data_IF_586897240235
#
_entry.id   IF_586897240235
#
_cell.length_a   1.000
_cell.length_b   1.000
_cell.length_c   1.000
_cell.angle_alpha   90.00
_cell.angle_beta   90.00
_cell.angle_gamma   90.00
#
_symmetry.space_group_name_H-M   'P 1'
#
loop_
_entity.id
_entity.type
_entity.pdbx_description
1 polymer ?
#
# COMPACT_ATOMS: atom_id res chain seq x y z
N UNK A 1 4.38 -11.16 11.08
CA UNK A 1 3.83 -11.39 9.95
C UNK A 1 3.67 -10.78 8.91
N UNK A 2 3.78 -10.55 7.35
CA UNK A 2 4.16 -9.83 6.63
C UNK A 2 3.11 -10.12 6.22
N UNK A 3 2.18 -8.68 5.39
CA UNK A 3 1.03 -8.73 4.58
C UNK A 3 1.50 -8.83 3.06
N UNK A 4 0.52 -9.46 1.76
CA UNK A 4 0.77 -9.15 0.79
C UNK A 4 -0.08 -8.41 0.48
N UNK A 5 0.37 -7.60 -0.58
CA UNK A 5 -0.55 -6.24 -0.99
C UNK A 5 -1.74 -6.76 -1.85
N UNK A 6 -1.93 -8.48 -2.51
CA UNK A 6 -3.16 -9.09 -3.09
C UNK A 6 -4.28 -9.00 -1.76
N UNK A 7 -3.63 -9.43 -0.81
CA UNK A 7 -4.88 -9.24 0.99
C UNK A 7 -5.14 -8.30 0.98
N UNK A 8 -4.91 -7.05 0.95
CA UNK A 8 -5.49 -5.59 1.10
C UNK A 8 -7.00 -5.74 0.17
N UNK A 9 -6.27 -6.08 -1.12
CA UNK A 9 -6.92 -5.59 -2.08
C UNK A 9 -8.62 -6.49 -2.17
N UNK A 10 -7.82 -8.04 -1.56
CA UNK A 10 -9.15 -8.68 -1.73
C UNK A 10 -10.12 -7.96 -0.23
N UNK A 11 -9.50 -7.48 1.12
CA UNK A 11 -10.31 -7.35 2.18
C UNK A 11 -11.04 -6.26 1.67
N UNK A 12 -10.50 -5.10 0.88
CA UNK A 12 -11.41 -3.83 0.95
C UNK A 12 -12.17 -3.98 -0.49
N UNK A 13 -12.76 -4.86 -1.27
CA UNK A 13 -12.65 -5.54 -2.76
C UNK A 13 -12.64 -4.07 -3.30
N UNK A 14 -11.02 -3.67 -3.76
CA UNK A 14 -10.72 -2.93 -4.63
C UNK A 14 -10.33 -3.46 -6.14
N UNK A 15 -10.47 -2.28 -6.83
CA UNK A 15 -10.50 -2.49 -8.00
C UNK A 15 -8.82 -2.13 -8.97
N UNK A 16 -7.82 -2.93 -9.37
CA UNK A 16 -6.52 -2.77 -10.10
C UNK A 16 -6.34 -1.76 -11.15
N UNK A 17 -6.00 -0.41 -11.09
CA UNK A 17 -5.71 0.64 -11.95
C UNK A 17 -4.42 0.30 -12.61
N UNK A 18 -2.95 -0.26 -11.98
CA UNK A 18 -1.88 -0.55 -12.90
C UNK A 18 -1.63 -1.58 -12.10
N UNK A 19 0.11 -1.70 -12.59
CA UNK A 19 0.76 -2.86 -12.14
C UNK A 19 -0.05 -4.03 -11.68
N UNK A 20 -0.61 -4.65 -12.21
CA UNK A 20 -1.61 -6.14 -11.68
C UNK A 20 -0.57 -7.30 -11.52
N UNK A 21 0.60 -7.42 -12.35
CA UNK A 21 1.92 -8.20 -12.23
C UNK A 21 2.85 -7.90 -10.29
N UNK A 22 1.97 -7.22 -10.22
CA UNK A 22 3.39 -6.70 -8.89
C UNK A 22 2.48 -6.90 -7.44
N UNK A 23 1.30 -7.66 -7.81
CA UNK A 23 0.49 -7.98 -6.44
C UNK A 23 0.79 -9.00 -5.21
N UNK A 24 1.64 -9.69 -5.67
CA UNK A 24 2.82 -10.30 -4.52
C UNK A 24 3.74 -9.57 -3.87
N UNK A 25 3.74 -8.12 -3.86
CA UNK A 25 4.70 -7.54 -2.95
C UNK A 25 4.07 -7.73 -1.77
N UNK A 26 5.30 -7.76 -0.50
CA UNK A 26 5.16 -7.62 0.55
C UNK A 26 5.10 -6.03 1.19
N UNK A 27 3.91 -5.43 1.98
CA UNK A 27 3.66 -4.66 3.23
C UNK A 27 4.14 -4.46 4.57
N UNK A 28 4.73 -3.52 4.98
CA UNK A 28 4.51 -3.47 6.26
C UNK A 28 3.70 -2.65 7.37
N UNK A 29 3.16 -1.73 6.29
CA UNK A 29 1.78 -1.29 7.37
C UNK A 29 1.41 -0.26 5.69
N UNK A 30 0.85 1.11 6.35
CA UNK A 30 0.38 1.86 6.41
C UNK A 30 0.68 3.53 6.63
N UNK A 31 0.40 4.96 5.63
CA UNK A 31 0.18 5.69 5.84
C UNK A 31 -0.84 6.43 5.01
N UNK A 32 -1.44 7.09 6.01
CA UNK A 32 -2.84 8.13 5.32
C UNK A 32 -2.73 9.39 5.39
N UNK A 33 -2.17 9.91 4.19
CA UNK A 33 -1.86 11.72 4.55
C UNK A 33 -2.54 12.02 2.82
N UNK A 34 -2.94 13.26 2.99
CA UNK A 34 -3.54 13.87 1.65
C UNK A 34 -2.26 14.42 0.92
N UNK A 35 -1.36 14.79 1.46
CA UNK A 35 -0.55 15.77 1.47
C UNK A 35 1.41 15.04 0.76
N UNK A 36 1.45 15.12 -0.45
CA UNK A 36 2.50 13.75 -0.78
C UNK A 36 3.73 14.29 0.17
N UNK A 37 4.41 15.62 0.57
CA UNK A 37 5.25 16.20 0.77
C UNK A 37 5.06 15.46 2.63
N UNK A 38 4.30 15.14 3.48
CA UNK A 38 4.17 14.52 4.37
C UNK A 38 3.96 12.76 4.33
N UNK A 39 3.95 12.47 3.34
CA UNK A 39 4.05 11.06 3.63
C UNK A 39 5.87 10.67 3.05
N UNK A 40 5.89 11.76 2.25
CA UNK A 40 7.70 11.29 1.57
C UNK A 40 8.24 11.86 3.32
N UNK A 41 8.26 12.99 4.03
CA UNK A 41 8.80 13.46 5.35
C UNK A 41 8.70 12.02 6.05
N UNK A 42 7.83 10.90 6.44
CA UNK A 42 6.92 10.50 7.19
C UNK A 42 6.40 8.90 7.11
N UNK A 43 5.78 8.32 6.31
CA UNK A 43 6.11 7.11 5.92
C UNK A 43 7.30 6.12 5.62
N UNK A 44 6.83 5.40 6.35
CA UNK A 44 8.05 4.51 6.34
C UNK A 44 8.25 3.34 5.45
N UNK A 45 9.70 2.80 5.08
CA UNK A 45 9.60 1.82 3.41
C UNK A 45 8.77 0.49 3.64
N UNK A 46 8.37 0.22 2.51
CA UNK A 46 7.03 -0.77 2.55
C UNK A 46 5.30 -0.44 2.84
N UNK A 47 5.51 0.97 3.28
CA UNK A 47 4.12 1.54 3.55
C UNK A 47 3.09 1.51 1.89
N UNK A 48 2.27 1.33 2.33
CA UNK A 48 1.04 1.64 1.38
C UNK A 48 0.30 2.83 2.14
N UNK A 49 0.89 3.93 1.12
CA UNK A 49 -0.17 5.41 0.83
C UNK A 49 -1.47 5.31 0.79
N UNK A 50 -2.39 5.93 1.84
CA UNK A 50 -3.80 6.11 1.45
C UNK A 50 -4.11 7.48 1.71
#
# INVERSE_FOLDING_TARGET
MKLKLHEVIAALNLEVAAAADALDREISGGYASDLLSCVMARAQADNVWV
#
